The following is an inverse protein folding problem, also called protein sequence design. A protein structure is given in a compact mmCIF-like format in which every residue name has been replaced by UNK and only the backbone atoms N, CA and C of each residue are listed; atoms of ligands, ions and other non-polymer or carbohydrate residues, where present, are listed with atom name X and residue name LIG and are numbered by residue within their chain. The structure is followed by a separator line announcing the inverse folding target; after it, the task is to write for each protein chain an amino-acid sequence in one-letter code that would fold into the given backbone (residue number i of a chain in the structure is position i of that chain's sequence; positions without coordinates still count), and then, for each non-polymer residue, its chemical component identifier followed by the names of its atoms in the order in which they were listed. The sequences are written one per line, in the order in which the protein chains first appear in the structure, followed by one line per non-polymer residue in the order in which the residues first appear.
data_IF_166156053530
#
_entry.id   IF_166156053530
#
_cell.length_a   1.000
_cell.length_b   1.000
_cell.length_c   1.000
_cell.angle_alpha   90.00
_cell.angle_beta   90.00
_cell.angle_gamma   90.00
#
_symmetry.space_group_name_H-M   'P 1'
#
loop_
_entity.id
_entity.type
_entity.pdbx_description
1 polymer ?
#
# COMPACT_ATOMS: atom_id res chain seq x y z
N UNK A 1 8.12 17.75 14.14
CA UNK A 1 7.22 17.57 14.88
C UNK A 1 6.09 18.90 15.17
N UNK A 2 6.70 19.47 14.27
CA UNK A 2 5.86 20.75 13.66
C UNK A 2 4.57 20.38 12.90
N UNK A 3 5.20 19.65 12.05
CA UNK A 3 4.15 18.95 11.07
C UNK A 3 3.11 17.72 11.56
N UNK A 4 3.32 17.30 12.22
CA UNK A 4 3.16 16.04 13.30
C UNK A 4 3.06 14.82 12.65
N UNK A 5 4.50 15.08 11.45
CA UNK A 5 5.04 13.85 11.03
C UNK A 5 6.16 13.46 12.02
N UNK A 6 6.30 12.16 12.34
CA UNK A 6 7.63 12.16 13.35
C UNK A 6 8.49 11.78 12.27
N UNK A 7 9.57 12.24 12.86
CA UNK A 7 11.07 11.98 11.49
C UNK A 7 12.00 12.01 12.65
N UNK A 8 13.41 11.07 12.84
CA UNK A 8 14.32 10.90 13.76
C UNK A 8 15.34 11.92 12.52
N UNK A 9 15.58 12.73 12.97
CA UNK A 9 16.60 13.67 12.09
C UNK A 9 18.42 13.11 12.02
N UNK A 10 18.24 12.37 12.95
CA UNK A 10 19.75 11.82 13.50
C UNK A 10 19.81 10.61 12.44
N UNK A 11 18.64 9.94 11.83
CA UNK A 11 18.87 8.83 11.26
C UNK A 11 19.48 8.48 9.89
N UNK A 12 20.18 7.86 9.80
CA UNK A 12 20.89 7.76 8.42
C UNK A 12 19.97 7.39 7.52
N UNK A 13 19.40 7.80 6.27
CA UNK A 13 18.54 7.23 5.22
C UNK A 13 18.21 5.95 5.03
N UNK A 14 19.33 5.15 4.54
CA UNK A 14 19.73 3.73 4.23
C UNK A 14 18.86 3.11 5.24
N UNK A 15 19.19 3.60 6.49
CA UNK A 15 18.73 2.63 7.84
C UNK A 15 17.03 2.45 8.04
N UNK A 16 16.21 3.66 7.16
CA UNK A 16 14.95 3.44 7.12
C UNK A 16 14.06 2.51 6.67
N UNK A 17 13.11 2.33 7.19
CA UNK A 17 12.14 1.72 6.54
C UNK A 17 11.66 2.29 5.40
N UNK A 18 10.97 1.78 3.89
CA UNK A 18 10.25 2.87 3.01
C UNK A 18 9.55 3.61 3.32
N UNK A 19 8.37 3.43 4.33
CA UNK A 19 7.61 3.85 5.27
C UNK A 19 7.91 5.19 5.65
N UNK A 20 9.15 5.15 6.68
CA UNK A 20 10.10 5.58 7.24
C UNK A 20 10.76 7.04 5.69
N UNK A 21 11.26 6.71 4.75
CA UNK A 21 11.59 7.33 3.75
C UNK A 21 10.90 8.47 3.39
N UNK A 22 9.57 7.74 2.75
CA UNK A 22 8.50 8.39 2.29
C UNK A 22 8.09 9.72 3.22
N UNK A 23 7.87 9.11 4.81
CA UNK A 23 7.68 10.47 5.42
C UNK A 23 8.72 11.94 5.64
N UNK A 24 9.71 11.17 5.21
CA UNK A 24 10.90 11.89 4.79
C UNK A 24 10.80 12.79 4.15
N UNK A 25 10.58 12.24 3.03
CA UNK A 25 10.38 12.92 1.52
C UNK A 25 9.32 14.43 1.83
N UNK A 26 7.81 13.77 2.33
CA UNK A 26 7.07 14.52 2.14
C UNK A 26 7.44 15.32 3.73
N UNK A 27 7.85 15.49 4.56
CA UNK A 27 8.53 16.54 5.40
C UNK A 27 9.51 17.72 4.61
N UNK A 28 10.24 17.31 3.79
CA UNK A 28 10.97 18.01 2.63
C UNK A 28 10.09 18.53 1.88
N UNK A 29 9.29 17.82 1.36
CA UNK A 29 8.62 19.12 0.61
C UNK A 29 7.63 20.15 1.56
N UNK A 30 6.56 19.97 2.20
CA UNK A 30 6.20 20.54 3.44
C UNK A 30 7.17 22.17 4.12
N UNK A 31 8.62 21.38 3.81
CA UNK A 31 9.79 22.23 4.55
C UNK A 31 9.93 23.80 3.43
N UNK A 32 9.69 23.48 2.39
CA UNK A 32 9.56 24.28 1.54
C UNK A 32 8.37 25.33 0.82
N UNK A 33 7.11 25.47 2.15
CA UNK A 33 6.12 26.07 1.88
C UNK A 33 5.30 26.35 0.51
N UNK A 34 5.28 24.68 -0.18
CA UNK A 34 4.52 24.90 -0.96
C UNK A 34 2.73 25.46 -1.20
N UNK A 35 2.54 25.96 -2.37
CA UNK A 35 1.17 26.57 -2.56
C UNK A 35 0.57 25.06 -3.17
N UNK A 36 0.94 24.34 -4.40
CA UNK A 36 0.48 22.92 -4.35
C UNK A 36 1.59 21.97 -4.07
N UNK A 37 0.89 20.96 -3.17
CA UNK A 37 1.49 20.08 -3.10
C UNK A 37 1.10 18.44 -4.31
N UNK A 38 1.99 17.84 -5.03
CA UNK A 38 1.55 16.77 -5.38
C UNK A 38 2.07 15.89 -5.41
N UNK A 39 1.12 14.47 -5.51
CA UNK A 39 0.99 13.19 -4.19
C UNK A 39 1.13 12.12 -5.70
N UNK A 40 1.58 11.36 -5.78
CA UNK A 40 1.74 10.16 -6.57
C UNK A 40 1.91 8.48 -5.44
N UNK A 41 0.98 8.21 -5.36
CA UNK A 41 0.45 7.18 -4.45
C UNK A 41 1.13 7.07 -3.19
N UNK A 42 1.13 8.08 -2.53
CA UNK A 42 1.62 8.14 -1.33
C UNK A 42 1.60 7.49 -0.39
N UNK A 43 0.68 6.38 -0.52
CA UNK A 43 0.27 5.10 0.84
C UNK A 43 0.78 3.74 0.23
N UNK A 44 1.27 3.57 -0.70
CA UNK A 44 1.36 2.52 -0.99
C UNK A 44 2.01 1.43 -0.67
N UNK A 45 3.58 1.69 0.49
CA UNK A 45 4.02 1.22 1.53
C UNK A 45 3.83 1.58 2.61
N UNK A 46 2.86 2.71 2.88
CA UNK A 46 2.39 2.58 4.50
C UNK A 46 1.20 1.87 4.85
N UNK A 47 1.48 1.94 6.09
CA UNK A 47 0.07 0.85 7.12
C UNK A 47 -1.08 1.73 7.27
N UNK A 48 -1.92 1.23 7.49
CA UNK A 48 -3.16 2.12 7.78
C UNK A 48 -3.17 3.07 8.41
N UNK A 49 -2.67 2.93 9.86
CA UNK A 49 -2.64 3.81 10.75
C UNK A 49 -1.69 4.90 10.42
N UNK A 50 -0.28 4.87 9.46
CA UNK A 50 0.55 5.71 9.04
C UNK A 50 -0.25 6.58 8.02
N UNK A 51 -1.22 5.74 7.03
CA UNK A 51 -1.87 6.68 5.96
C UNK A 51 -3.00 7.54 6.81
N UNK A 52 -3.78 7.07 8.04
CA UNK A 52 -4.72 7.65 8.36
C UNK A 52 -3.88 9.64 9.12
N UNK A 53 -2.47 8.94 9.70
CA UNK A 53 -2.30 9.73 10.33
C UNK A 53 -1.15 10.99 8.84
N UNK A 54 -0.93 10.17 7.80
CA UNK A 54 -0.84 11.13 6.61
C UNK A 54 -2.29 12.26 6.22
N UNK A 55 -3.19 11.52 6.47
CA UNK A 55 -4.77 12.60 6.00
C UNK A 55 -4.75 13.27 6.88
N UNK A 56 -4.61 13.35 7.97
CA UNK A 56 -4.98 14.05 9.08
C UNK A 56 -4.04 15.24 9.04
N UNK A 57 -2.68 14.81 8.71
CA UNK A 57 -1.71 16.13 8.48
C UNK A 57 -2.47 16.56 6.83
N UNK A 58 -2.70 16.40 5.99
CA UNK A 58 -2.97 16.65 4.42
C UNK A 58 -4.07 17.42 4.70
N UNK A 59 -5.37 17.11 5.92
CA UNK A 59 -6.57 18.03 5.63
C UNK A 59 -5.96 19.12 6.49
N UNK A 60 -5.15 19.14 7.30
CA UNK A 60 -4.77 20.61 8.53
C UNK A 60 -3.99 21.49 7.52
N UNK A 61 -3.20 20.91 6.70
CA UNK A 61 -2.49 21.68 5.52
C UNK A 61 -3.21 22.30 4.65
N UNK A 62 -4.41 21.74 3.78
CA UNK A 62 -5.70 21.95 3.15
C UNK A 62 -6.29 22.81 3.71
N UNK A 63 -6.72 22.85 5.10
CA UNK A 63 -7.28 23.97 5.78
C UNK A 63 -6.65 25.33 5.81
N UNK A 64 -5.39 25.30 5.80
CA UNK A 64 -4.62 26.35 5.90
C UNK A 64 -3.92 27.00 4.35
N UNK A 65 -4.86 26.76 3.37
CA UNK A 65 -5.05 27.27 1.89
C UNK A 65 -3.57 26.34 1.17
N UNK A 66 -2.82 25.12 1.45
CA UNK A 66 -1.96 24.09 0.65
C UNK A 66 -2.95 23.75 -0.12
N UNK A 67 -3.04 23.82 -1.49
CA UNK A 67 -3.81 22.79 -2.98
C UNK A 67 -3.12 21.29 -2.92
N UNK A 68 -3.78 20.27 -2.95
CA UNK A 68 -3.20 18.36 -2.56
C UNK A 68 -3.83 18.49 -3.83
N UNK A 69 -3.08 18.13 -4.66
CA UNK A 69 -3.16 17.25 -5.99
C UNK A 69 -2.84 15.65 -5.34
N UNK A 70 -3.82 14.56 -5.06
CA UNK A 70 -3.70 13.30 -4.83
C UNK A 70 -4.15 12.03 -5.70
N UNK A 71 -2.95 11.23 -6.19
CA UNK A 71 -3.35 10.74 -7.35
C UNK A 71 -2.90 9.18 -6.69
N UNK A 72 -4.27 8.77 -6.48
CA UNK A 72 -4.38 6.97 -5.89
C UNK A 72 -5.45 6.19 -7.04
N UNK A 73 -5.13 4.83 -6.91
CA UNK A 73 -6.20 3.90 -6.90
C UNK A 73 -6.70 2.79 -6.49
N UNK A 74 -6.54 3.38 -4.85
CA UNK A 74 -7.15 3.05 -3.86
C UNK A 74 -8.31 3.96 -3.78
N UNK A 75 -9.79 3.31 -3.74
CA UNK A 75 -10.81 4.07 -4.18
C UNK A 75 -11.63 4.66 -2.46
N UNK A 76 -11.33 3.73 -1.43
CA UNK A 76 -11.48 4.24 -0.03
C UNK A 76 -10.70 4.92 0.10
N UNK A 77 -9.48 5.83 -0.05
CA UNK A 77 -8.03 6.51 0.10
C UNK A 77 -8.93 7.94 -0.64
N UNK A 78 -9.10 7.81 -1.45
CA UNK A 78 -9.67 8.88 -2.63
C UNK A 78 -11.12 9.41 -2.03
N UNK A 79 -11.91 8.60 -1.36
CA UNK A 79 -13.65 8.57 -0.57
C UNK A 79 -13.19 9.56 0.76
N UNK A 80 -11.67 8.93 1.36
CA UNK A 80 -11.35 9.39 2.76
C UNK A 80 -11.02 11.24 2.59
N UNK A 81 -10.17 11.32 1.61
CA UNK A 81 -9.05 12.64 1.69
C UNK A 81 -9.72 13.58 0.70
N UNK A 82 -10.43 13.30 -0.34
CA UNK A 82 -10.79 14.21 -1.54
C UNK A 82 -12.06 14.59 -1.48
N UNK A 83 -12.67 15.67 -1.51
CA UNK A 83 -13.71 16.24 -2.13
C UNK A 83 -14.29 16.01 -3.88
N UNK A 84 -13.33 16.40 -4.47
CA UNK A 84 -13.66 15.39 -6.12
C UNK A 84 -12.12 14.57 -6.26
N UNK A 85 -12.94 14.01 -7.07
CA UNK A 85 -12.14 13.28 -7.97
C UNK A 85 -12.14 12.90 -9.76
N UNK A 86 -11.33 13.34 -10.73
CA UNK A 86 -10.89 13.66 -12.05
C UNK A 86 -10.67 11.93 -12.00
N UNK A 87 -11.60 11.18 -12.83
CA UNK A 87 -11.13 9.66 -13.65
C UNK A 87 -10.53 9.73 -15.00
N UNK A 88 -9.21 9.27 -15.07
CA UNK A 88 -8.64 9.18 -16.49
C UNK A 88 -8.47 7.42 -16.29
N UNK A 89 -8.57 7.33 -17.53
CA UNK A 89 -8.78 6.16 -18.47
C UNK A 89 -7.95 6.13 -20.07
N UNK A 90 -7.01 5.70 -19.98
CA UNK A 90 -5.86 5.77 -21.51
C UNK A 90 -6.08 7.27 -21.90
N UNK A 91 -5.48 7.86 -20.62
CA UNK A 91 -5.07 9.50 -21.07
C UNK A 91 -6.55 10.40 -21.15
N UNK A 92 -7.44 9.71 -21.18
CA UNK A 92 -8.34 10.52 -21.01
C UNK A 92 -8.87 11.37 -19.83
N UNK A 93 -9.71 11.62 -19.50
CA UNK A 93 -10.66 12.53 -18.21
C UNK A 93 -11.62 12.03 -18.87
N UNK A 94 -12.32 10.74 -18.18
CA UNK A 94 -13.27 9.84 -18.32
C UNK A 94 -14.92 10.52 -17.49
N UNK A 95 -14.76 11.24 -16.58
CA UNK A 95 -15.30 12.02 -15.70
C UNK A 95 -14.56 13.06 -14.43
N UNK A 96 -15.74 13.69 -13.92
CA UNK A 96 -15.15 14.34 -12.81
C UNK A 96 -16.35 14.18 -11.61
N UNK A 97 -15.90 13.40 -10.68
CA UNK A 97 -17.35 13.56 -9.59
C UNK A 97 -16.72 13.75 -8.40
N UNK A 98 -18.08 14.57 -7.60
CA UNK A 98 -17.64 15.02 -5.94
C UNK A 98 -17.85 13.09 -5.07
N UNK A 99 -16.39 13.24 -4.83
CA UNK A 99 -16.31 11.70 -4.10
C UNK A 99 -17.55 11.53 -2.79
N UNK A 100 -17.93 12.73 -1.74
CA UNK A 100 -19.19 12.76 -1.10
C UNK A 100 -20.04 12.15 -1.90
N UNK A 101 -20.58 10.61 -1.08
CA UNK A 101 -22.09 10.25 -1.57
C UNK A 101 -21.30 9.29 -3.11
N UNK A 102 -20.42 8.71 -3.69
CA UNK A 102 -19.61 7.67 -4.62
C UNK A 102 -19.40 6.66 -3.30
N UNK A 103 -19.99 5.66 -4.04
CA UNK A 103 -19.94 4.32 -3.39
C UNK A 103 -18.18 3.77 -4.18
N UNK A 104 -17.49 3.08 -3.30
CA UNK A 104 -16.40 2.13 -4.20
C UNK A 104 -16.72 1.61 -5.86
N UNK A 105 -17.84 1.12 -5.74
CA UNK A 105 -18.05 0.55 -6.83
C UNK A 105 -18.36 1.61 -8.29
N UNK A 106 -19.32 2.76 -8.05
CA UNK A 106 -19.46 3.56 -8.83
C UNK A 106 -18.29 4.09 -9.28
N UNK A 107 -17.09 4.43 -8.49
CA UNK A 107 -15.65 4.50 -8.95
C UNK A 107 -15.34 3.95 -9.68
N UNK A 108 -14.92 2.47 -9.22
CA UNK A 108 -14.31 1.62 -10.29
C UNK A 108 -15.07 1.26 -11.59
N UNK A 109 -16.55 1.60 -11.94
CA UNK A 109 -17.36 1.23 -12.75
C UNK A 109 -16.64 2.51 -13.75
N UNK A 110 -16.72 3.55 -13.37
CA UNK A 110 -15.65 4.88 -14.02
C UNK A 110 -14.56 4.70 -14.45
N UNK A 111 -14.00 3.97 -13.29
CA UNK A 111 -12.31 3.32 -14.12
C UNK A 111 -11.92 2.52 -14.93
N UNK A 112 -13.09 1.55 -14.86
CA UNK A 112 -12.81 0.27 -15.81
C UNK A 112 -13.99 0.76 -16.98
N UNK A 113 -15.29 1.55 -16.82
CA UNK A 113 -15.78 1.81 -18.14
C UNK A 113 -16.99 0.82 -18.24
N UNK A 114 -16.87 -0.21 -17.26
CA UNK A 114 -18.08 -1.21 -17.59
C UNK A 114 -18.27 -1.55 -16.19
N UNK A 115 -19.54 -2.05 -16.07
CA UNK A 115 -20.33 -2.60 -14.51
C UNK A 115 -19.61 -3.67 -13.87
N UNK A 116 -19.47 -3.42 -13.33
CA UNK A 116 -18.62 -4.37 -12.02
C UNK A 116 -19.66 -5.54 -11.84
N UNK A 117 -19.01 -6.79 -12.47
CA UNK A 117 -19.86 -7.89 -11.80
C UNK A 117 -19.56 -8.66 -10.51
N UNK A 118 -20.73 -8.64 -9.42
CA UNK A 118 -20.30 -9.62 -8.35
C UNK A 118 -19.32 -10.75 -8.83
N UNK A 119 -18.48 -10.76 -8.23
CA UNK A 119 -17.56 -12.38 -8.43
C UNK A 119 -17.89 -12.89 -7.46
N UNK A 120 -18.84 -14.17 -7.86
CA UNK A 120 -18.94 -15.26 -6.19
C UNK A 120 -17.98 -16.09 -6.00
N UNK A 121 -17.88 -15.95 -4.61
CA UNK A 121 -16.25 -16.73 -4.20
C UNK A 121 -16.98 -18.45 -4.31
N UNK A 122 -16.13 -19.07 -5.12
CA UNK A 122 -15.92 -20.40 -5.33
C UNK A 122 -14.86 -20.76 -3.94
N UNK A 123 -15.69 -21.93 -3.02
CA UNK A 123 -15.20 -22.41 -2.37
C UNK A 123 -13.65 -23.50 -3.00
N UNK A 124 -12.96 -23.30 -2.34
CA UNK A 124 -11.80 -23.98 -2.41
C UNK A 124 -11.79 -25.93 -2.02
N UNK A 125 -12.25 -26.90 -2.83
CA UNK A 125 -12.48 -27.99 -2.89
C UNK A 125 -11.65 -28.39 -1.38
N UNK A 126 -12.50 -29.21 -0.46
CA UNK A 126 -12.39 -29.50 1.00
C UNK A 126 -11.09 -30.65 0.67
N UNK A 127 -10.79 -31.44 -0.17
CA UNK A 127 -10.08 -32.30 0.25
C UNK A 127 -9.24 -32.61 -1.76
N UNK A 128 -8.82 -31.46 -1.87
CA UNK A 128 -7.51 -31.54 -3.00
C UNK A 128 -6.40 -32.00 -2.08
N UNK A 129 -5.22 -32.45 -3.14
CA UNK A 129 -3.41 -33.09 -2.80
C UNK A 129 -3.26 -32.21 -2.41
N UNK A 130 -1.75 -32.38 -1.61
CA UNK A 130 -1.00 -30.89 -1.30
C UNK A 130 -0.11 -31.24 -2.55
N UNK A 131 -0.01 -29.95 -3.14
CA UNK A 131 0.69 -30.05 -4.13
C UNK A 131 2.40 -29.42 -4.04
N UNK A 132 2.24 -28.60 -2.63
CA UNK A 132 3.47 -28.09 -2.49
C UNK A 132 3.54 -27.96 -0.84
N UNK A 133 4.68 -28.43 0.19
CA UNK A 133 4.17 -28.14 1.56
C UNK A 133 6.38 -27.37 1.82
N UNK A 134 6.36 -26.55 2.80
CA UNK A 134 7.47 -26.70 3.23
C UNK A 134 7.29 -26.69 5.02
N UNK A 135 8.24 -27.22 5.51
CA UNK A 135 7.92 -27.86 6.99
C UNK A 135 8.99 -27.10 7.81
N UNK A 136 9.13 -26.51 8.73
CA UNK A 136 9.89 -25.61 9.82
C UNK A 136 10.89 -25.12 8.89
N UNK A 137 10.81 -24.25 7.94
CA UNK A 137 11.59 -23.56 7.27
C UNK A 137 12.52 -22.39 8.45
N UNK A 138 14.15 -22.92 8.54
CA UNK A 138 14.21 -21.35 9.09
C UNK A 138 15.53 -20.94 8.16
N UNK A 139 16.01 -19.95 8.76
CA UNK A 139 16.81 -19.28 7.86
C UNK A 139 17.62 -18.18 8.07
N UNK A 140 18.67 -17.89 8.52
CA UNK A 140 19.56 -17.16 9.46
C UNK A 140 19.71 -15.40 8.31
N UNK A 141 19.22 -14.08 8.42
CA UNK A 141 19.54 -13.19 7.74
C UNK A 141 20.92 -12.93 7.09
N UNK A 142 20.92 -12.73 6.02
CA UNK A 142 22.23 -12.47 4.85
C UNK A 142 22.99 -11.15 5.55
N UNK A 143 22.33 -10.13 5.40
CA UNK A 143 22.54 -9.13 5.87
C UNK A 143 21.89 -8.07 6.60
N UNK A 144 22.18 -6.93 7.09
CA UNK A 144 22.23 -6.07 7.95
C UNK A 144 20.62 -5.46 7.98
N UNK A 145 20.07 -5.76 6.76
CA UNK A 145 18.60 -5.11 5.99
C UNK A 145 17.89 -6.62 5.92
N UNK A 146 18.02 -7.60 5.77
CA UNK A 146 17.05 -8.97 5.97
C UNK A 146 16.92 -9.98 6.93
N UNK A 147 16.24 -10.43 7.20
CA UNK A 147 14.97 -10.67 8.05
C UNK A 147 15.37 -12.56 8.26
N UNK A 148 15.22 -12.74 9.53
CA UNK A 148 15.41 -14.06 9.84
C UNK A 148 14.41 -14.83 9.79
N UNK A 149 14.19 -16.04 9.03
CA UNK A 149 13.01 -16.85 8.79
C UNK A 149 13.10 -17.70 9.63
N UNK A 150 11.85 -18.07 10.87
CA UNK A 150 11.88 -18.92 11.76
C UNK A 150 10.53 -20.00 11.32
N UNK A 151 10.89 -21.22 11.47
CA UNK A 151 9.86 -21.86 12.06
C UNK A 151 8.47 -22.11 10.92
N UNK A 152 8.92 -21.59 9.71
CA UNK A 152 7.89 -21.29 8.56
C UNK A 152 7.12 -22.20 8.17
N UNK A 153 6.03 -23.01 8.64
CA UNK A 153 5.37 -24.40 7.55
C UNK A 153 3.99 -24.05 7.03
N UNK A 154 3.84 -23.95 5.43
CA UNK A 154 3.02 -23.56 4.82
C UNK A 154 2.95 -25.23 3.53
N UNK A 155 1.60 -25.36 3.61
CA UNK A 155 0.92 -26.53 2.48
C UNK A 155 -0.42 -26.09 1.40
N UNK A 156 0.22 -25.79 0.15
CA UNK A 156 -0.83 -25.66 -0.48
C UNK A 156 -1.28 -26.57 -1.26
N UNK A 157 -2.87 -26.77 -1.40
CA UNK A 157 -3.15 -27.74 -2.39
C UNK A 157 -3.99 -27.25 -3.80
N UNK A 158 -3.86 -28.61 -4.48
CA UNK A 158 -5.10 -28.36 -5.90
C UNK A 158 -5.83 -27.33 -5.98
N UNK A 159 -5.90 -26.33 -7.07
CA UNK A 159 -7.24 -25.62 -6.82
C UNK A 159 -6.73 -24.45 -5.47
N UNK A 160 -6.44 -24.46 -4.85
CA UNK A 160 -6.23 -23.88 -3.84
C UNK A 160 -5.29 -22.31 -3.99
N UNK A 161 -5.97 -21.16 -3.81
CA UNK A 161 -5.40 -19.45 -3.52
C UNK A 161 -4.75 -19.37 -2.05
N UNK A 162 -3.42 -19.67 -2.05
CA UNK A 162 -3.10 -19.33 -0.96
C UNK A 162 -2.02 -18.31 -0.84
N UNK A 163 -2.84 -17.42 0.18
CA UNK A 163 -2.42 -16.05 0.84
C UNK A 163 -1.20 -15.69 1.41
N UNK A 164 -0.27 -14.93 1.39
CA UNK A 164 0.97 -14.59 2.32
C UNK A 164 0.65 -13.11 2.72
N UNK A 165 0.37 -12.87 3.72
CA UNK A 165 0.19 -11.52 4.07
C UNK A 165 1.19 -10.78 5.46
N UNK A 166 1.66 -9.63 4.97
CA UNK A 166 2.84 -9.34 6.30
C UNK A 166 2.77 -7.32 5.93
N UNK A 167 2.79 -7.06 7.16
CA UNK A 167 3.95 -5.38 6.48
C UNK A 167 5.34 -5.53 5.54
N UNK A 168 5.39 -4.37 5.02
CA UNK A 168 6.59 -4.46 4.34
C UNK A 168 7.61 -4.72 5.20
N UNK A 169 8.56 -5.58 5.03
CA UNK A 169 10.11 -5.86 5.71
C UNK A 169 9.92 -6.93 6.96
N UNK A 170 8.60 -7.46 6.42
CA UNK A 170 8.44 -8.88 7.55
C UNK A 170 9.21 -10.01 7.61
N UNK A 171 9.84 -10.38 6.05
CA UNK A 171 10.38 -11.11 5.99
C UNK A 171 9.82 -12.18 4.52
N UNK A 172 9.03 -11.54 3.74
CA UNK A 172 8.04 -12.22 2.25
C UNK A 172 9.18 -12.30 1.54
N UNK A 173 10.05 -11.17 1.34
CA UNK A 173 10.77 -11.15 0.19
C UNK A 173 12.15 -12.46 0.55
N UNK A 174 12.50 -12.74 1.86
CA UNK A 174 13.16 -13.92 2.15
C UNK A 174 12.85 -14.73 2.05
N UNK A 175 11.63 -14.98 2.19
CA UNK A 175 10.36 -16.58 1.80
C UNK A 175 10.12 -16.46 0.62
N UNK A 176 9.68 -15.43 -0.05
CA UNK A 176 9.97 -15.89 -1.74
C UNK A 176 11.04 -16.46 -2.33
N UNK A 177 12.37 -15.71 -1.84
CA UNK A 177 13.29 -16.14 -2.75
C UNK A 177 13.64 -17.26 -2.14
N UNK A 178 13.28 -17.73 -0.33
CA UNK A 178 13.52 -19.46 -0.35
C UNK A 178 12.39 -20.22 -0.82
N UNK A 179 11.56 -19.55 -1.54
CA UNK A 179 10.60 -20.62 -1.86
C UNK A 179 11.09 -21.04 -3.54
N UNK A 180 11.45 -19.94 -3.94
CA UNK A 180 12.29 -19.81 -5.89
C UNK A 180 12.86 -20.78 -5.48
N UNK A 181 13.86 -21.08 -4.66
CA UNK A 181 15.28 -21.68 -4.67
C UNK A 181 16.33 -20.19 -5.40
N UNK A 182 16.08 -19.35 -5.36
CA UNK A 182 16.96 -18.04 -5.89
C UNK A 182 17.79 -18.36 -4.47
N UNK A 183 18.17 -18.60 -3.36
CA UNK A 183 18.57 -18.61 -2.58
C UNK A 183 18.69 -20.27 -1.61
N UNK A 184 19.49 -20.77 -2.43
CA UNK A 184 19.82 -22.09 -1.76
C UNK A 184 21.05 -21.93 -0.64
#
# INVERSE_FOLDING_TARGET
KEYGIEVDPAARIHNLSVGQQQRVEIVRCLLQDPKLLIMDEPTSVLTPQETEQLFEVLRRFAKNGLAVLFISHKLDEIRALTSRATVLRRGQNVGSVNTKGQSNRQLAELMIGTKVKDVARQKAPAKSKILFAVTKLNRPKQNAFSVTLRDITIEARAGEIFGIAGIAGNGQDELMAALTGEWL
#
